data_IF_003451047360
#
_entry.id   IF_003451047360
#
_cell.length_a   1.000
_cell.length_b   1.000
_cell.length_c   1.000
_cell.angle_alpha   90.00
_cell.angle_beta   90.00
_cell.angle_gamma   90.00
#
_symmetry.space_group_name_H-M   'P 1'
#
loop_
_entity.id
_entity.type
_entity.pdbx_description
1 polymer ?
#
# COMPACT_ATOMS: atom_id res chain seq x y z
N UNK A 1 0.48 -7.08 -15.43
CA UNK A 1 0.47 -7.91 -13.91
C UNK A 1 2.00 -7.33 -12.91
N UNK A 2 1.15 -7.42 -11.56
CA UNK A 2 2.11 -6.96 -10.82
C UNK A 2 3.67 -8.45 -10.06
N UNK A 3 4.32 -7.57 -10.39
CA UNK A 3 5.59 -8.84 -9.56
C UNK A 3 5.40 -8.83 -7.35
N UNK A 4 5.77 -9.76 -7.56
CA UNK A 4 5.75 -9.04 -5.43
C UNK A 4 6.63 -8.71 -5.00
N UNK A 5 7.36 -8.74 -6.01
CA UNK A 5 8.95 -7.70 -5.57
C UNK A 5 8.60 -6.07 -5.65
N UNK A 6 7.56 -6.00 -6.63
CA UNK A 6 7.31 -4.47 -6.38
C UNK A 6 6.36 -3.76 -5.43
N UNK A 7 6.29 -4.84 -4.61
CA UNK A 7 5.41 -4.37 -2.88
C UNK A 7 6.23 -4.31 -2.13
N UNK A 8 6.70 -2.77 -1.92
CA UNK A 8 7.07 -2.65 -0.74
C UNK A 8 6.82 -3.04 1.20
N UNK A 9 7.30 -3.49 1.85
CA UNK A 9 6.81 -4.04 2.78
C UNK A 9 7.59 -2.70 3.76
N UNK A 10 6.51 -2.68 4.82
CA UNK A 10 6.42 -1.73 5.63
C UNK A 10 6.07 -2.15 6.81
N UNK A 11 6.55 -1.70 8.04
CA UNK A 11 5.61 -1.93 9.35
C UNK A 11 4.29 -0.94 9.56
N UNK A 12 3.53 -1.66 10.28
CA UNK A 12 2.45 -0.56 10.36
C UNK A 12 2.53 0.76 11.21
N UNK A 13 3.51 0.98 12.13
CA UNK A 13 4.05 1.94 12.55
C UNK A 13 5.00 2.73 11.76
N UNK A 14 5.19 2.14 11.42
CA UNK A 14 6.41 3.05 9.43
C UNK A 14 5.29 3.54 8.63
N UNK A 15 3.78 3.13 8.80
CA UNK A 15 3.04 3.68 7.59
C UNK A 15 2.64 4.36 8.35
N UNK A 16 2.05 4.19 9.44
CA UNK A 16 1.33 5.76 10.51
C UNK A 16 2.05 6.88 10.21
N UNK A 17 3.13 6.68 10.80
CA UNK A 17 4.33 8.09 10.70
C UNK A 17 4.62 8.36 10.27
N UNK A 18 4.26 7.91 8.43
CA UNK A 18 4.28 8.90 7.32
C UNK A 18 3.18 8.62 6.58
N UNK A 19 1.89 8.63 6.90
CA UNK A 19 0.92 8.53 6.33
C UNK A 19 0.63 9.03 5.40
N UNK A 20 1.05 10.14 4.92
CA UNK A 20 0.59 11.07 3.70
C UNK A 20 1.73 10.87 2.85
N UNK A 21 3.06 10.55 3.29
CA UNK A 21 4.18 10.28 2.05
C UNK A 21 3.56 9.16 1.36
N UNK A 22 2.92 7.88 2.15
CA UNK A 22 2.79 6.99 1.39
C UNK A 22 1.71 6.83 0.63
N UNK A 23 0.56 7.61 1.47
CA UNK A 23 -0.77 7.70 0.37
C UNK A 23 -0.30 8.10 -1.06
N UNK A 24 0.23 9.61 -0.57
CA UNK A 24 0.66 10.08 -2.16
C UNK A 24 1.40 9.07 -3.00
N UNK A 25 2.25 8.53 -2.44
CA UNK A 25 2.94 7.25 -3.20
C UNK A 25 1.92 6.87 -4.04
N UNK A 26 1.12 6.52 -3.28
CA UNK A 26 0.02 5.16 -4.03
C UNK A 26 -1.01 5.82 -4.89
N UNK A 27 -1.44 6.76 -4.43
CA UNK A 27 -2.12 7.67 -5.68
C UNK A 27 -1.67 8.54 -6.60
N UNK A 28 -0.32 8.79 -6.41
CA UNK A 28 0.40 9.18 -7.49
C UNK A 28 1.28 9.04 -8.66
N UNK A 29 1.66 7.66 -7.71
CA UNK A 29 3.02 6.85 -8.33
C UNK A 29 2.17 5.30 -8.59
N UNK A 30 1.15 5.02 -8.08
CA UNK A 30 0.98 3.45 -8.22
C UNK A 30 1.52 2.54 -7.31
N UNK A 31 1.88 3.38 -6.50
CA UNK A 31 2.85 2.40 -5.35
C UNK A 31 1.59 1.09 -4.57
N UNK A 32 2.62 0.38 -4.37
CA UNK A 32 1.99 -1.17 -3.71
C UNK A 32 2.59 -1.34 -2.44
N UNK A 33 2.19 -1.03 -1.30
CA UNK A 33 2.75 -1.31 0.03
C UNK A 33 2.08 -2.75 0.67
N UNK A 34 2.59 -3.32 1.16
CA UNK A 34 2.63 -4.18 2.02
C UNK A 34 2.57 -3.94 3.55
N UNK A 35 1.97 -3.82 4.69
CA UNK A 35 1.88 -3.34 5.84
C UNK A 35 1.85 -4.19 6.63
N UNK A 36 2.90 -4.46 7.47
CA UNK A 36 3.25 -5.27 8.49
C UNK A 36 2.64 -5.36 9.89
N UNK A 37 2.03 -6.24 10.38
CA UNK A 37 1.08 -5.79 11.53
C UNK A 37 1.80 -6.13 12.91
N UNK A 38 1.51 -6.21 14.44
CA UNK A 38 2.21 -7.02 14.86
C UNK A 38 1.50 -7.60 15.63
N UNK A 39 0.39 -8.31 15.28
CA UNK A 39 -0.52 -8.76 15.45
C UNK A 39 0.25 -10.63 14.68
N UNK A 40 0.57 -9.89 13.48
CA UNK A 40 1.26 -11.36 12.25
C UNK A 40 0.32 -11.24 11.35
N UNK A 41 -0.38 -10.27 11.24
CA UNK A 41 -1.20 -10.01 10.08
C UNK A 41 -0.89 -9.48 8.80
N UNK A 42 -1.11 -9.22 8.05
CA UNK A 42 -0.89 -8.03 6.83
C UNK A 42 -1.95 -7.58 5.86
N UNK A 43 -1.54 -6.56 5.64
CA UNK A 43 -2.49 -5.63 5.01
C UNK A 43 -2.11 -4.68 3.75
N UNK A 44 -2.62 -5.28 2.29
CA UNK A 44 -1.86 -4.49 0.87
C UNK A 44 -2.64 -3.32 0.98
N UNK A 45 -1.97 -2.17 0.68
CA UNK A 45 -2.16 -0.57 0.78
C UNK A 45 -1.91 -0.90 -1.22
N UNK A 46 -2.91 -0.71 -2.19
CA UNK A 46 -2.95 -0.28 -2.99
C UNK A 46 -3.66 0.99 -3.84
N UNK A 47 -3.75 1.46 -5.20
CA UNK A 47 -4.35 2.14 -5.52
C UNK A 47 -6.02 1.81 -6.19
N UNK A 48 -6.70 2.34 -5.60
CA UNK A 48 -8.23 1.96 -6.23
C UNK A 48 -8.93 1.59 -7.46
N UNK A 49 -8.56 1.23 -8.10
CA UNK A 49 -8.91 1.54 -9.53
C UNK A 49 -10.77 1.37 -9.65
N UNK A 50 -10.89 2.37 -10.25
CA UNK A 50 -12.58 2.92 -10.08
C UNK A 50 -12.96 2.35 -11.19
N UNK A 51 -13.03 0.90 -12.16
CA UNK A 51 -13.94 0.84 -12.93
C UNK A 51 -15.09 1.02 -12.95
N UNK A 52 -16.01 1.93 -13.40
CA UNK A 52 -17.32 1.92 -13.03
C UNK A 52 -17.67 1.12 -14.28
N UNK A 53 -18.39 -0.18 -13.91
CA UNK A 53 -19.04 -0.55 -15.19
C UNK A 53 -20.11 -0.58 -14.86
N UNK A 54 -21.06 -0.35 -15.95
CA UNK A 54 -22.27 -0.30 -16.03
C UNK A 54 -22.86 -1.57 -15.80
#
# INVERSE_FOLDING_TARGET
MMDPEEMIEVSEEQFQSNFDTYMDQIENHGAHYLIRRSDGTAVVAAPITEELEP
#
